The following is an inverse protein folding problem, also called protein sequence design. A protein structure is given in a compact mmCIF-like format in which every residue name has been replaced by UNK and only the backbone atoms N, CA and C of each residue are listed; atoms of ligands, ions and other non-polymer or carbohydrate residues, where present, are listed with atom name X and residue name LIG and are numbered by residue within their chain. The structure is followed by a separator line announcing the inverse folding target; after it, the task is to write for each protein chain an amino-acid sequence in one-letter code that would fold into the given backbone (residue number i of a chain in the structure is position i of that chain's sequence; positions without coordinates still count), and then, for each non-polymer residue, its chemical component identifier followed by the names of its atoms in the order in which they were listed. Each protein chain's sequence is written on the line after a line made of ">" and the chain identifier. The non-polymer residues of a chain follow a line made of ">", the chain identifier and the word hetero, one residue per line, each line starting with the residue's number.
data_IF_252794021196
#
_entry.id   IF_252794021196
#
_cell.length_a   1.000
_cell.length_b   1.000
_cell.length_c   1.000
_cell.angle_alpha   90.00
_cell.angle_beta   90.00
_cell.angle_gamma   90.00
#
_symmetry.space_group_name_H-M   'P 1'
#
loop_
_entity.id
_entity.type
_entity.pdbx_description
1 polymer ?
#
# COMPACT_ATOMS: atom_id res chain seq x y z
N UNK A 1 -33.14 -14.12 37.76
CA UNK A 1 -32.94 -13.93 35.98
C UNK A 1 -33.39 -12.82 35.28
N UNK A 2 -32.25 -12.11 35.15
CA UNK A 2 -32.26 -10.63 34.11
C UNK A 2 -31.84 -10.48 32.97
N UNK A 3 -33.17 -10.78 32.21
CA UNK A 3 -33.69 -9.95 31.18
C UNK A 3 -32.73 -9.23 30.24
N UNK A 4 -31.53 -8.73 30.31
CA UNK A 4 -30.99 -7.40 30.12
C UNK A 4 -29.80 -7.70 29.77
N UNK A 5 -29.19 -9.02 28.91
CA UNK A 5 -28.09 -9.38 28.17
C UNK A 5 -29.00 -10.31 27.03
N UNK A 6 -28.40 -9.32 26.02
CA UNK A 6 -28.96 -10.20 24.34
C UNK A 6 -29.38 -8.72 23.29
N UNK A 7 -29.20 -7.65 23.11
CA UNK A 7 -29.29 -6.71 21.94
C UNK A 7 -28.03 -6.01 21.44
N UNK A 8 -27.24 -6.67 21.79
CA UNK A 8 -26.18 -5.81 20.37
C UNK A 8 -25.82 -6.44 19.06
N UNK A 9 -26.90 -6.08 18.67
CA UNK A 9 -27.57 -6.58 17.47
C UNK A 9 -26.88 -5.23 16.25
N UNK A 10 -26.16 -6.29 15.75
CA UNK A 10 -25.52 -5.14 14.06
C UNK A 10 -26.46 -4.12 13.68
N UNK A 11 -25.56 -3.26 14.19
CA UNK A 11 -25.44 -1.71 13.51
C UNK A 11 -25.21 -2.13 12.22
N UNK A 12 -25.97 -2.12 10.86
CA UNK A 12 -25.64 -2.38 9.77
C UNK A 12 -25.54 -0.85 9.29
N UNK A 13 -24.39 -0.62 9.01
CA UNK A 13 -23.59 0.82 8.46
C UNK A 13 -24.82 1.78 7.76
N UNK A 14 -25.87 2.71 8.48
CA UNK A 14 -26.44 3.43 7.34
C UNK A 14 -25.44 4.39 6.23
N UNK A 15 -26.07 3.98 5.13
CA UNK A 15 -25.28 4.21 3.82
C UNK A 15 -25.03 5.62 3.88
N UNK A 16 -23.58 6.05 4.08
CA UNK A 16 -23.64 7.34 4.05
C UNK A 16 -23.88 8.20 2.86
N UNK A 17 -24.76 9.14 2.57
CA UNK A 17 -24.60 9.67 1.13
C UNK A 17 -23.09 10.18 0.05
N UNK A 18 -22.85 9.68 -0.37
CA UNK A 18 -21.50 9.72 -1.80
C UNK A 18 -20.90 8.48 -1.76
N UNK A 19 -21.06 7.55 -0.73
CA UNK A 19 -20.26 6.11 -0.12
C UNK A 19 -20.16 5.01 -1.37
N UNK A 20 -19.40 4.71 -1.88
CA UNK A 20 -19.39 3.45 -2.56
C UNK A 20 -19.78 2.19 -2.17
N UNK A 21 -20.10 1.14 -2.75
CA UNK A 21 -20.43 -0.03 -2.13
C UNK A 21 -18.90 -0.51 -2.01
N UNK A 22 -17.79 -0.15 -2.76
CA UNK A 22 -16.42 -0.67 -2.48
C UNK A 22 -16.08 -0.58 -1.41
N UNK A 23 -16.13 0.99 -0.83
CA UNK A 23 -15.55 1.80 0.21
C UNK A 23 -16.29 0.83 1.61
N UNK A 24 -17.73 1.25 1.51
CA UNK A 24 -18.22 0.07 2.41
C UNK A 24 -18.27 -1.20 2.69
N UNK A 25 -17.73 -2.26 1.61
CA UNK A 25 -17.48 -3.31 1.61
C UNK A 25 -16.16 -3.31 2.23
N UNK A 26 -15.05 -2.44 2.01
CA UNK A 26 -14.06 -2.28 3.14
C UNK A 26 -14.18 -2.22 4.22
N UNK A 27 -14.84 -1.11 4.87
CA UNK A 27 -15.36 -1.43 5.73
C UNK A 27 -15.40 -2.52 6.87
N UNK A 28 -17.12 -3.06 6.23
CA UNK A 28 -17.44 -4.23 6.65
C UNK A 28 -16.47 -5.36 7.08
N UNK A 29 -15.72 -5.22 6.26
CA UNK A 29 -14.50 -6.79 5.92
C UNK A 29 -13.83 -6.56 7.07
N UNK A 30 -13.49 -5.32 8.41
CA UNK A 30 -13.08 -5.13 10.07
C UNK A 30 -14.29 -5.32 10.77
N UNK A 31 -13.59 -5.75 12.10
CA UNK A 31 -14.94 -6.13 13.20
C UNK A 31 -15.25 -4.15 13.12
N UNK A 32 -16.94 -4.62 13.38
CA UNK A 32 -17.65 -3.52 13.91
C UNK A 32 -16.69 -2.35 14.47
N UNK A 33 -16.49 -2.64 16.12
CA UNK A 33 -15.18 -1.58 17.17
C UNK A 33 -13.99 -0.67 16.36
N UNK A 34 -13.88 -1.55 15.35
CA UNK A 34 -12.94 -0.70 14.54
C UNK A 34 -13.23 0.41 13.82
N UNK A 35 -14.50 0.44 12.96
CA UNK A 35 -15.11 1.18 12.45
C UNK A 35 -15.11 2.52 12.53
N UNK A 36 -14.93 3.80 11.59
CA UNK A 36 -15.72 4.93 11.88
C UNK A 36 -15.31 5.58 13.13
N UNK A 37 -14.38 5.28 13.53
CA UNK A 37 -14.06 5.82 14.87
C UNK A 37 -13.49 7.15 14.40
N UNK A 38 -13.86 7.88 15.78
CA UNK A 38 -13.79 9.40 15.76
C UNK A 38 -12.79 9.72 16.59
N UNK A 39 -11.77 11.15 16.70
CA UNK A 39 -11.37 11.66 17.19
C UNK A 39 -11.15 12.59 17.49
N UNK A 40 -10.76 13.41 18.20
CA UNK A 40 -10.26 14.83 18.49
C UNK A 40 -9.42 15.54 18.59
N UNK A 41 -9.05 16.21 17.52
CA UNK A 41 -7.70 17.05 17.09
C UNK A 41 -7.97 18.43 18.56
N UNK A 42 -7.28 18.00 19.31
CA UNK A 42 -7.01 18.75 20.71
C UNK A 42 -6.22 19.88 20.21
N UNK A 43 -5.64 20.35 18.51
CA UNK A 43 -4.87 21.47 18.47
C UNK A 43 -5.86 22.84 17.70
N UNK A 44 -6.14 22.05 16.63
CA UNK A 44 -7.34 22.51 15.85
C UNK A 44 -8.56 22.51 16.73
N UNK A 45 -9.41 21.69 17.29
CA UNK A 45 -10.79 21.78 17.41
C UNK A 45 -11.68 21.19 17.15
N UNK A 46 -11.15 20.44 15.86
CA UNK A 46 -12.56 19.72 14.95
C UNK A 46 -12.02 18.20 15.12
N UNK A 47 -13.18 17.95 14.63
CA UNK A 47 -13.25 16.13 14.84
C UNK A 47 -12.51 15.58 13.38
N UNK A 48 -11.96 14.20 13.42
CA UNK A 48 -11.52 13.30 12.55
C UNK A 48 -11.68 11.99 12.52
N UNK A 49 -12.55 11.26 11.44
CA UNK A 49 -13.28 10.18 11.92
C UNK A 49 -12.34 9.39 10.79
N UNK A 50 -11.68 8.16 11.42
CA UNK A 50 -11.00 6.80 10.30
C UNK A 50 -12.24 6.08 10.13
N UNK A 51 -11.77 5.69 8.94
CA UNK A 51 -12.73 4.71 8.03
C UNK A 51 -12.78 3.10 8.79
N UNK A 52 -11.39 2.82 8.92
CA UNK A 52 -11.22 1.75 10.37
C UNK A 52 -9.96 2.43 10.99
N UNK A 53 -9.95 2.04 12.08
CA UNK A 53 -8.80 2.31 13.62
C UNK A 53 -8.94 1.04 14.28
N UNK A 54 -7.36 0.49 14.17
CA UNK A 54 -7.13 -0.95 14.48
C UNK A 54 -6.29 -1.11 15.89
N UNK A 55 -6.97 -2.41 16.51
CA UNK A 55 -5.88 -2.23 17.77
C UNK A 55 -4.34 -1.83 18.03
N UNK A 56 -3.75 -2.13 16.63
CA UNK A 56 -2.33 -1.93 16.51
C UNK A 56 -2.19 -0.45 16.59
N UNK A 57 -3.08 0.25 16.68
CA UNK A 57 -3.24 2.17 17.19
C UNK A 57 -2.72 2.50 15.13
N UNK A 58 -3.60 1.59 14.06
CA UNK A 58 -3.37 2.38 12.78
C UNK A 58 -4.26 2.61 12.25
N UNK A 59 -4.77 3.46 11.50
CA UNK A 59 -5.94 3.95 11.13
C UNK A 59 -5.75 3.76 9.54
N UNK A 60 -7.12 2.91 8.76
CA UNK A 60 -6.62 2.71 7.09
C UNK A 60 -7.91 3.45 6.48
N UNK A 61 -7.69 4.22 5.86
CA UNK A 61 -8.35 5.19 5.17
C UNK A 61 -8.83 4.80 3.55
N UNK A 62 -9.86 4.27 2.72
CA UNK A 62 -10.66 3.90 2.42
C UNK A 62 -10.62 5.42 0.89
N UNK A 63 -10.17 5.40 0.00
CA UNK A 63 -10.48 6.25 -1.22
C UNK A 63 -10.44 5.87 -2.63
N UNK A 64 -12.03 5.99 -2.94
CA UNK A 64 -12.65 5.85 -4.16
C UNK A 64 -12.07 6.97 -5.41
N UNK A 65 -11.67 8.05 -4.96
CA UNK A 65 -11.80 8.90 -5.81
C UNK A 65 -9.94 9.55 -5.76
N UNK A 66 -9.52 10.65 -6.45
CA UNK A 66 -8.34 11.69 -5.71
C UNK A 66 -9.01 12.59 -4.96
N UNK A 67 -8.24 12.79 -4.06
CA UNK A 67 -8.26 13.70 -2.89
C UNK A 67 -7.64 15.01 -3.31
N UNK A 68 -8.10 16.11 -2.20
CA UNK A 68 -6.53 17.20 -2.74
C UNK A 68 -5.55 17.21 -2.29
N UNK A 69 -4.57 17.52 -2.33
CA UNK A 69 -3.22 17.59 -1.20
C UNK A 69 -3.12 18.17 -0.45
N UNK A 70 -4.15 18.96 0.03
CA UNK A 70 -4.50 19.64 1.66
C UNK A 70 -4.69 18.50 2.78
N UNK A 71 -6.02 17.71 1.90
CA UNK A 71 -6.47 16.67 2.67
C UNK A 71 -5.66 15.91 2.90
N UNK A 72 -5.52 15.06 2.02
CA UNK A 72 -4.18 14.17 2.03
C UNK A 72 -3.24 14.69 3.45
N UNK A 73 -2.58 16.01 3.48
CA UNK A 73 -1.67 16.49 4.34
C UNK A 73 -2.21 16.40 5.55
N UNK A 74 -3.73 16.81 5.80
CA UNK A 74 -3.81 16.96 7.04
C UNK A 74 -4.06 15.41 7.53
N UNK A 75 -4.75 14.85 7.20
CA UNK A 75 -5.00 13.36 7.85
C UNK A 75 -3.99 12.65 7.78
N UNK A 76 -2.60 12.91 6.91
CA UNK A 76 -1.21 11.90 7.78
C UNK A 76 -0.96 12.88 8.91
N UNK A 77 -0.87 14.22 8.86
CA UNK A 77 -0.80 14.80 10.00
C UNK A 77 -0.98 14.80 11.32
N UNK A 78 -2.96 14.34 11.06
CA UNK A 78 -3.16 13.77 12.28
C UNK A 78 -2.94 11.90 12.91
N UNK A 79 -2.98 11.43 11.65
CA UNK A 79 -2.47 9.72 12.86
C UNK A 79 -1.32 9.38 12.59
N UNK A 80 -0.53 8.91 14.09
CA UNK A 80 0.87 8.89 13.73
C UNK A 80 0.88 7.81 13.26
N UNK A 81 0.27 6.46 12.79
CA UNK A 81 0.57 5.71 11.86
C UNK A 81 -0.75 5.69 10.99
N UNK A 82 -0.95 5.52 9.79
CA UNK A 82 -1.86 5.09 9.06
C UNK A 82 -1.71 4.43 7.34
N UNK A 83 -2.60 3.70 6.79
CA UNK A 83 -2.62 3.29 5.48
C UNK A 83 -3.51 4.03 4.70
N UNK A 84 -3.39 4.20 3.38
CA UNK A 84 -4.23 4.99 2.46
C UNK A 84 -4.35 3.15 1.82
N UNK A 85 -5.84 2.68 1.43
CA UNK A 85 -6.51 1.65 0.54
C UNK A 85 -7.15 2.49 -0.77
N UNK A 86 -6.10 2.41 -1.63
CA UNK A 86 -6.85 3.12 -2.85
C UNK A 86 -7.83 1.77 -4.00
N UNK A 87 -8.64 2.43 -4.56
CA UNK A 87 -9.90 1.94 -5.23
C UNK A 87 -8.85 1.86 -6.75
N UNK A 88 -8.09 0.89 -7.12
CA UNK A 88 -7.29 0.90 -8.17
C UNK A 88 -8.66 0.26 -9.36
N UNK A 89 -9.52 0.21 -9.56
CA UNK A 89 -10.69 -0.12 -10.52
C UNK A 89 -10.70 1.16 -11.68
N UNK A 90 -10.19 2.43 -10.71
CA UNK A 90 -10.56 3.58 -11.85
C UNK A 90 -9.31 4.18 -12.16
N UNK A 91 -7.76 3.60 -12.21
CA UNK A 91 -6.68 3.86 -12.59
C UNK A 91 -6.64 3.70 -13.84
N UNK A 92 -7.06 4.50 -14.89
CA UNK A 92 -6.58 4.59 -15.94
C UNK A 92 -5.24 4.10 -16.21
N UNK A 93 -4.94 3.81 -17.32
CA UNK A 93 -3.50 3.41 -17.73
C UNK A 93 -2.53 2.30 -16.41
N UNK A 94 -3.17 1.65 -15.66
CA UNK A 94 -2.55 0.95 -15.06
C UNK A 94 -2.56 -0.58 -15.41
N UNK A 95 -1.16 -1.23 -15.51
CA UNK A 95 -0.82 -2.34 -16.20
C UNK A 95 0.14 -2.62 -14.80
N UNK A 96 -0.32 -4.24 -14.20
CA UNK A 96 0.42 -5.55 -13.80
C UNK A 96 1.23 -5.69 -14.78
N UNK A 97 2.61 -5.77 -14.62
CA UNK A 97 3.36 -6.53 -15.79
C UNK A 97 4.05 -7.58 -14.85
N UNK A 98 5.83 -8.24 -15.16
CA UNK A 98 5.74 -9.25 -14.90
C UNK A 98 6.21 -9.46 -13.09
N UNK A 99 6.68 -10.18 -12.36
CA UNK A 99 6.84 -11.14 -11.25
C UNK A 99 8.54 -10.04 -11.41
N UNK A 100 8.97 -9.83 -10.08
CA UNK A 100 10.39 -9.28 -10.20
C UNK A 100 11.31 -10.07 -9.47
N UNK A 101 12.46 -10.08 -10.02
CA UNK A 101 13.77 -10.87 -8.72
C UNK A 101 13.32 -10.51 -7.38
N UNK A 102 14.34 -11.79 -6.48
CA UNK A 102 14.00 -11.31 -4.99
C UNK A 102 15.33 -10.38 -5.03
N UNK A 103 14.46 -8.84 -4.24
CA UNK A 103 15.23 -8.04 -4.02
C UNK A 103 16.62 -8.10 -3.00
N UNK A 104 16.36 -8.98 -2.04
CA UNK A 104 17.08 -9.61 -0.95
C UNK A 104 18.30 -10.15 -1.29
N UNK A 105 18.50 -10.71 -2.57
CA UNK A 105 19.49 -11.88 -2.81
C UNK A 105 20.94 -10.87 -3.21
N UNK A 106 22.23 -11.48 -2.51
CA UNK A 106 23.22 -10.71 -2.82
C UNK A 106 23.78 -10.18 -3.94
N UNK A 107 23.11 -11.18 -4.57
CA UNK A 107 23.40 -10.75 -6.43
C UNK A 107 22.74 -9.97 -6.41
N UNK A 108 21.49 -9.33 -6.46
CA UNK A 108 20.58 -8.35 -6.86
C UNK A 108 21.11 -6.86 -6.74
N UNK A 109 22.01 -7.19 -5.29
CA UNK A 109 22.91 -5.76 -5.00
C UNK A 109 23.90 -5.17 -5.66
N UNK A 110 24.31 -6.27 -6.98
CA UNK A 110 25.06 -5.38 -7.72
C UNK A 110 24.46 -4.64 -8.79
N UNK A 111 22.86 -5.13 -9.08
CA UNK A 111 22.46 -3.89 -10.08
C UNK A 111 21.03 -3.56 -9.74
N UNK A 112 20.75 -2.14 -10.63
CA UNK A 112 19.82 -1.71 -10.33
C UNK A 112 19.06 -1.52 -11.46
N UNK A 113 17.52 -1.35 -11.47
CA UNK A 113 16.17 -1.51 -12.43
C UNK A 113 16.61 -0.34 -13.18
N UNK A 114 16.67 -0.69 -14.38
CA UNK A 114 16.69 0.71 -15.03
C UNK A 114 15.31 1.17 -15.64
N UNK A 115 15.06 2.78 -15.52
CA UNK A 115 14.65 3.47 -15.07
C UNK A 115 14.01 3.92 -16.92
N UNK A 116 12.51 3.63 -16.95
CA UNK A 116 11.84 3.67 -18.23
C UNK A 116 12.08 2.53 -19.40
N UNK A 117 12.79 1.49 -18.70
CA UNK A 117 12.71 -0.07 -19.03
C UNK A 117 12.04 -0.99 -18.80
N UNK A 118 10.66 -1.83 -19.27
CA UNK A 118 10.18 -2.72 -18.33
C UNK A 118 11.29 -4.13 -18.32
N UNK A 119 11.55 -3.91 -16.73
CA UNK A 119 12.47 -5.12 -16.13
C UNK A 119 13.83 -5.58 -16.87
N UNK A 120 14.67 -4.30 -17.30
CA UNK A 120 15.56 -4.58 -17.61
C UNK A 120 16.75 -3.83 -15.90
N UNK A 121 17.96 -4.16 -16.32
CA UNK A 121 18.61 -3.89 -15.19
C UNK A 121 19.58 -3.25 -15.82
N UNK A 122 20.79 -2.57 -14.93
CA UNK A 122 21.80 -1.74 -15.13
C UNK A 122 22.63 -2.39 -13.86
N UNK A 123 24.43 -2.55 -14.39
CA UNK A 123 25.44 -2.61 -13.34
C UNK A 123 25.11 -1.71 -12.39
N UNK A 124 25.22 -1.68 -11.19
CA UNK A 124 25.49 -0.68 -10.10
C UNK A 124 27.23 0.02 -10.70
N UNK A 125 27.76 -1.19 -10.43
CA UNK A 125 29.09 0.00 -10.74
C UNK A 125 29.04 0.89 -12.14
N UNK A 126 28.44 0.60 -13.26
CA UNK A 126 28.59 1.71 -14.46
C UNK A 126 27.89 2.84 -14.21
N UNK A 127 27.08 2.74 -13.13
CA UNK A 127 26.02 4.33 -12.56
C UNK A 127 27.26 4.97 -11.86
N UNK A 128 27.97 3.88 -10.82
CA UNK A 128 29.08 4.80 -10.03
C UNK A 128 30.27 5.38 -10.41
N UNK A 129 30.97 4.72 -11.86
CA UNK A 129 31.31 5.25 -12.58
C UNK A 129 31.12 6.53 -14.00
N UNK A 130 29.80 6.41 -13.67
CA UNK A 130 29.25 7.67 -14.48
C UNK A 130 29.10 7.65 -15.49
N UNK A 131 29.06 6.16 -16.07
CA UNK A 131 28.74 5.51 -17.67
C UNK A 131 27.00 6.61 -17.91
N UNK A 132 27.09 7.22 -18.82
CA UNK A 132 26.01 7.84 -19.73
C UNK A 132 24.41 6.73 -19.96
N UNK A 133 25.18 5.64 -20.52
CA UNK A 133 24.36 4.83 -20.94
C UNK A 133 24.79 3.38 -20.56
N UNK A 134 24.68 3.05 -19.47
CA UNK A 134 24.71 2.01 -18.94
C UNK A 134 24.05 0.51 -19.83
N UNK A 135 24.84 -0.27 -19.82
CA UNK A 135 23.89 -1.79 -20.95
C UNK A 135 23.13 -2.37 -20.32
N UNK A 136 21.94 -2.39 -20.47
CA UNK A 136 20.61 -2.59 -20.35
C UNK A 136 20.59 -4.56 -20.68
N UNK A 137 20.41 -5.36 -19.29
CA UNK A 137 20.81 -6.67 -19.07
C UNK A 137 18.91 -7.13 -18.71
N UNK A 138 18.75 -8.01 -19.51
CA UNK A 138 17.27 -8.98 -19.22
C UNK A 138 17.57 -9.63 -18.37
N UNK A 139 16.65 -10.15 -17.41
CA UNK A 139 16.74 -11.50 -16.30
C UNK A 139 16.78 -12.77 -17.59
N UNK A 140 16.89 -12.68 -18.49
CA UNK A 140 17.50 -14.14 -19.28
C UNK A 140 19.24 -13.90 -19.35
N UNK A 141 19.77 -12.83 -19.43
CA UNK A 141 21.20 -12.76 -19.83
C UNK A 141 22.31 -13.67 -18.90
N UNK A 142 23.22 -14.06 -19.65
CA UNK A 142 24.02 -15.12 -18.49
C UNK A 142 24.62 -14.40 -16.88
N UNK A 143 24.49 -12.96 -17.27
CA UNK A 143 24.91 -12.69 -15.59
C UNK A 143 24.09 -12.88 -14.57
N UNK A 144 22.93 -12.99 -14.69
CA UNK A 144 21.24 -12.75 -14.19
C UNK A 144 20.87 -14.51 -13.80
N UNK A 145 21.71 -15.47 -14.50
CA UNK A 145 21.01 -16.66 -14.59
C UNK A 145 21.47 -17.22 -12.92
N UNK A 146 20.32 -17.79 -12.70
CA UNK A 146 20.63 -18.58 -11.44
C UNK A 146 20.04 -17.48 -10.32
N UNK A 147 19.18 -15.94 -10.42
CA UNK A 147 18.19 -14.92 -9.80
C UNK A 147 16.90 -15.64 -9.56
N UNK A 148 16.06 -15.93 -8.32
CA UNK A 148 14.89 -16.26 -8.09
C UNK A 148 13.90 -15.08 -8.47
N UNK A 149 12.74 -15.68 -8.83
CA UNK A 149 11.93 -14.43 -9.17
C UNK A 149 11.15 -15.09 -8.17
N UNK A 150 10.54 -13.67 -7.36
CA UNK A 150 9.80 -13.84 -5.98
C UNK A 150 8.13 -13.62 -6.45
N UNK A 151 7.81 -14.89 -6.10
CA UNK A 151 6.11 -14.55 -6.14
C UNK A 151 5.47 -13.91 -6.21
N UNK A 152 5.66 -12.95 -5.15
CA UNK A 152 4.52 -11.79 -4.55
C UNK A 152 5.10 -10.27 -4.90
N UNK A 153 6.31 -9.85 -5.91
CA UNK A 153 6.59 -9.06 -6.09
C UNK A 153 6.27 -8.89 -7.46
N UNK A 154 5.80 -7.51 -8.08
CA UNK A 154 5.57 -7.18 -9.88
C UNK A 154 6.21 -6.11 -9.57
N UNK A 155 6.59 -5.85 -11.18
CA UNK A 155 6.77 -4.75 -11.90
C UNK A 155 5.15 -4.19 -12.24
N UNK A 156 4.86 -2.39 -12.17
CA UNK A 156 3.95 -2.60 -13.45
C UNK A 156 4.12 -1.15 -13.91
N UNK A 157 3.13 -0.53 -14.21
CA UNK A 157 3.09 0.97 -15.87
C UNK A 157 2.09 1.26 -14.97
N UNK A 158 2.31 2.72 -14.85
CA UNK A 158 0.92 3.59 -13.94
C UNK A 158 1.14 5.21 -15.48
N UNK A 159 0.20 4.94 -16.56
CA UNK A 159 0.38 6.10 -17.24
C UNK A 159 -0.99 7.13 -16.73
N UNK A 160 -0.02 8.47 -16.48
CA UNK A 160 -1.16 9.82 -15.64
C UNK A 160 -1.54 9.28 -14.39
N UNK A 161 -0.42 9.03 -13.45
CA UNK A 161 -1.07 8.71 -11.97
C UNK A 161 -1.50 10.04 -11.33
N UNK A 162 -2.52 9.82 -10.77
CA UNK A 162 -3.06 11.33 -10.02
C UNK A 162 -1.66 11.71 -9.39
N UNK A 163 -1.38 12.73 -8.88
CA UNK A 163 -0.11 13.39 -8.45
C UNK A 163 -0.44 13.53 -6.82
N UNK A 164 -1.92 13.40 -6.15
CA UNK A 164 -1.41 13.50 -4.57
C UNK A 164 -1.14 12.57 -4.10
N UNK A 165 -0.84 11.15 -4.86
CA UNK A 165 -0.60 9.83 -4.25
C UNK A 165 0.94 9.76 -4.65
N UNK A 166 1.75 10.34 -4.87
CA UNK A 166 2.99 10.94 -4.92
C UNK A 166 3.35 11.77 -3.42
N UNK A 167 2.72 12.44 -3.29
CA UNK A 167 2.95 13.14 -1.87
C UNK A 167 2.54 12.53 -0.39
N UNK A 168 1.53 10.94 -0.76
CA UNK A 168 1.65 10.90 0.50
C UNK A 168 2.62 10.11 1.30
N UNK A 169 2.81 10.17 2.48
CA UNK A 169 4.13 9.79 3.34
C UNK A 169 3.42 8.31 3.69
N UNK A 170 2.54 8.04 3.83
CA UNK A 170 2.57 6.67 4.33
C UNK A 170 1.84 5.64 3.42
N UNK A 171 1.94 4.20 3.84
CA UNK A 171 2.10 3.17 3.22
C UNK A 171 0.74 2.94 2.27
N UNK A 172 0.73 2.78 1.11
CA UNK A 172 -0.40 2.82 -0.09
C UNK A 172 -0.82 1.27 -0.37
N UNK A 173 -2.04 1.09 -0.70
CA UNK A 173 -2.47 -0.21 -1.05
C UNK A 173 -3.34 0.17 -2.17
N UNK A 174 -3.69 -0.87 -3.00
CA UNK A 174 -4.31 -0.64 -4.25
C UNK A 174 -5.23 -1.99 -4.45
N UNK A 175 -6.13 -2.15 -4.50
CA UNK A 175 -7.77 -2.70 -5.11
C UNK A 175 -8.09 -2.91 -6.15
N UNK A 176 -7.75 -3.82 -7.10
CA UNK A 176 -8.45 -4.02 -8.38
C UNK A 176 -9.50 -4.47 -8.32
N UNK A 177 -9.93 -5.22 -6.82
CA UNK A 177 -11.37 -6.01 -6.95
C UNK A 177 -11.18 -7.15 -7.06
N UNK A 178 -9.92 -7.69 -7.02
CA UNK A 178 -9.45 -9.09 -7.11
C UNK A 178 -9.33 -10.21 -5.56
N UNK A 179 -8.75 -11.00 -5.75
CA UNK A 179 -8.52 -11.79 -4.33
C UNK A 179 -7.38 -10.99 -3.51
N UNK A 180 -6.35 -10.21 -4.50
CA UNK A 180 -5.47 -9.69 -4.21
C UNK A 180 -5.39 -8.57 -4.17
N UNK A 181 -4.63 -7.47 -3.35
CA UNK A 181 -4.20 -6.57 -2.97
C UNK A 181 -2.43 -6.02 -3.32
N UNK A 182 -2.55 -4.89 -3.64
CA UNK A 182 -1.34 -4.39 -4.14
C UNK A 182 -0.02 -3.33 -3.45
N UNK A 183 0.56 -3.95 -2.16
CA UNK A 183 1.14 -2.62 -1.83
C UNK A 183 2.56 -2.22 -2.55
N UNK A 184 2.49 -0.60 -2.86
CA UNK A 184 3.05 0.18 -3.45
C UNK A 184 4.45 0.35 -2.84
N UNK A 185 5.47 -0.17 -3.15
CA UNK A 185 5.99 0.19 -2.75
C UNK A 185 7.93 0.88 -3.39
N UNK A 186 8.79 1.24 -2.84
CA UNK A 186 10.13 1.90 -3.12
C UNK A 186 11.38 1.12 -3.45
N UNK A 187 12.27 1.25 -4.60
CA UNK A 187 13.64 0.38 -3.91
C UNK A 187 14.43 2.03 -4.29
N UNK A 188 15.02 2.03 -3.05
CA UNK A 188 15.93 3.68 -3.13
C UNK A 188 17.39 2.54 -4.24
N UNK A 189 17.84 3.65 -5.15
CA UNK A 189 18.51 2.81 -6.24
C UNK A 189 19.72 4.31 -6.47
N UNK A 190 20.48 4.21 -7.06
CA UNK A 190 21.57 5.54 -7.33
C UNK A 190 21.02 6.45 -8.85
N UNK A 191 20.32 5.51 -9.50
CA UNK A 191 19.60 5.72 -10.28
C UNK A 191 18.18 6.35 -10.65
N UNK A 192 17.84 6.70 -9.04
CA UNK A 192 16.45 7.34 -8.78
C UNK A 192 15.71 5.63 -8.08
N UNK A 193 14.24 6.11 -7.74
CA UNK A 193 13.76 5.01 -7.34
C UNK A 193 13.29 4.70 -8.08
N UNK A 194 13.20 3.16 -7.71
CA UNK A 194 12.40 2.38 -8.39
C UNK A 194 10.92 1.97 -7.65
N UNK A 195 9.67 1.90 -8.17
CA UNK A 195 8.83 1.57 -7.75
C UNK A 195 8.10 0.45 -8.24
N UNK A 196 7.84 -0.51 -7.35
CA UNK A 196 6.98 -2.07 -7.51
C UNK A 196 5.68 -2.01 -6.13
N UNK A 197 5.26 -3.37 -7.13
CA UNK A 197 4.17 -3.97 -6.15
C UNK A 197 4.15 -5.07 -5.58
N UNK A 198 3.82 -5.36 -4.06
CA UNK A 198 4.31 -6.37 -3.28
C UNK A 198 2.25 -7.06 -3.50
N UNK A 199 2.30 -8.30 -3.81
CA UNK A 199 1.23 -8.80 -3.78
C UNK A 199 0.63 -9.62 -2.19
N UNK A 200 -0.91 -8.96 -1.72
CA UNK A 200 -1.21 -9.91 -0.85
C UNK A 200 -2.61 -10.08 -0.47
N UNK A 201 -2.85 -11.47 -0.15
CA UNK A 201 -4.47 -11.71 -0.26
C UNK A 201 -5.23 -10.79 0.69
N UNK A 202 -6.33 -10.32 0.54
CA UNK A 202 -7.08 -9.20 1.20
C UNK A 202 -7.34 -9.58 3.03
N UNK A 203 -7.37 -11.42 2.67
CA UNK A 203 -7.52 -12.29 3.81
C UNK A 203 -6.15 -11.33 5.21
N UNK A 204 -5.11 -12.22 4.05
CA UNK A 204 -3.97 -11.69 5.18
C UNK A 204 -3.40 -10.34 5.27
N UNK A 205 -3.88 -9.31 4.40
CA UNK A 205 -3.58 -7.70 4.70
C UNK A 205 -4.35 -7.19 6.31
N UNK A 206 -5.93 -7.58 6.41
CA UNK A 206 -6.89 -7.67 7.47
C UNK A 206 -6.72 -8.58 8.59
N UNK A 207 -5.53 -9.62 8.32
CA UNK A 207 -5.45 -10.45 9.64
C UNK A 207 -4.18 -9.30 10.21
N UNK A 208 -3.37 -9.04 9.60
CA UNK A 208 -2.36 -8.37 10.01
C UNK A 208 -2.54 -6.91 10.85
N UNK A 209 -3.78 -6.78 10.96
CA UNK A 209 -4.42 -5.35 12.31
C UNK A 209 -5.15 -6.43 13.27
N UNK A 210 -5.60 -7.45 13.05
CA UNK A 210 -5.70 -8.02 14.19
C UNK A 210 -4.82 -7.82 15.70
N UNK A 211 -5.86 -8.39 16.58
CA UNK A 211 -5.39 -7.58 18.25
C UNK A 211 -4.20 -8.95 18.55
N UNK A 212 -3.77 -10.02 17.71
CA UNK A 212 -2.71 -10.78 17.64
C UNK A 212 -1.90 -10.98 17.77
N UNK A 213 -1.28 -9.98 16.35
CA UNK A 213 -0.45 -9.61 15.25
C UNK A 213 0.09 -8.38 15.75
N UNK A 214 -1.00 -7.34 16.30
CA UNK A 214 -0.64 -6.08 16.60
C UNK A 214 0.36 -6.31 17.85
N UNK A 215 0.41 -7.38 18.95
CA UNK A 215 1.28 -7.38 20.22
C UNK A 215 2.79 -7.88 19.77
N UNK A 216 2.90 -8.44 18.68
CA UNK A 216 4.36 -8.91 17.86
C UNK A 216 4.89 -7.70 17.38
N UNK A 217 3.88 -7.03 17.09
CA UNK A 217 4.66 -5.85 16.49
C UNK A 217 4.89 -4.69 17.40
N UNK A 218 4.77 -4.69 18.75
CA UNK A 218 4.95 -3.52 19.94
C UNK A 218 6.16 -4.85 21.01
N UNK A 219 6.22 -6.46 20.90
CA UNK A 219 7.41 -6.64 21.82
C UNK A 219 8.68 -6.46 20.61
N UNK A 220 8.96 -6.47 19.44
CA UNK A 220 10.05 -6.47 18.95
C UNK A 220 10.90 -5.02 18.55
N UNK A 221 10.36 -4.16 19.36
CA UNK A 221 10.76 -2.89 19.60
C UNK A 221 11.41 -2.43 20.17
#
# INVERSE_FOLDING_TARGET
>A
MDSRIEAVTTLKLERLWGESDWHRDWKNAFPFEFRERTFLDRALGYHHRADVFTPCGTAIEFQHSPIAGRELRQREAFYPKMVWMLDGKMFKGFKLLKHLPDMEEKQMQAYEFAQGSNLALIRKLDIEAGIKNPRKLTLSHPELKGIKVHGSLLSFAWRNPHKVWYEASFPIWIDFGGYFIYQLLHRAQVSGHYSYLKVVSKKEFINSFTLAECKHLNENK
#
